data_IF_972884405197
#
_entry.id   IF_972884405197
#
_cell.length_a   1.000
_cell.length_b   1.000
_cell.length_c   1.000
_cell.angle_alpha   90.00
_cell.angle_beta   90.00
_cell.angle_gamma   90.00
#
_symmetry.space_group_name_H-M   'P 1'
#
loop_
_entity.id
_entity.type
_entity.pdbx_description
1 polymer ?
#
# COMPACT_ATOMS: atom_id res chain seq x y z
N UNK A 1 -6.00 12.77 -12.55
CA UNK A 1 -6.33 11.08 -12.01
C UNK A 1 -6.88 11.11 -10.63
N UNK A 2 -6.97 10.04 -10.11
CA UNK A 2 -7.22 9.68 -8.31
C UNK A 2 -7.11 8.07 -8.64
N UNK A 3 -5.92 8.04 -7.29
CA UNK A 3 -6.02 6.66 -7.43
C UNK A 3 -6.00 6.23 -5.60
N UNK A 4 -6.72 5.11 -5.58
CA UNK A 4 -7.16 4.75 -3.95
C UNK A 4 -6.52 3.40 -4.21
N UNK A 5 -5.58 3.22 -3.40
CA UNK A 5 -4.85 2.04 -2.38
C UNK A 5 -5.89 1.61 -1.50
N UNK A 6 -6.38 0.14 -1.63
CA UNK A 6 -7.27 -0.38 -0.50
C UNK A 6 -6.24 -1.97 -0.02
N UNK A 7 -5.87 -1.69 1.09
CA UNK A 7 -5.64 -2.94 1.77
C UNK A 7 -6.40 -3.95 2.18
N UNK A 8 -6.20 -5.28 2.20
CA UNK A 8 -6.96 -6.45 1.99
C UNK A 8 -7.54 -6.13 3.45
N UNK A 9 -8.68 -7.00 3.51
CA UNK A 9 -9.45 -7.23 5.06
C UNK A 9 -8.62 -8.16 5.56
N UNK A 10 -9.01 -8.39 6.76
CA UNK A 10 -8.04 -9.16 8.39
C UNK A 10 -8.17 -10.70 7.77
N UNK A 11 -6.67 -11.05 7.40
CA UNK A 11 -6.39 -12.32 6.83
C UNK A 11 -6.38 -13.35 7.55
N UNK A 12 -6.29 -14.64 7.13
CA UNK A 12 -5.99 -15.81 7.04
C UNK A 12 -4.54 -15.99 6.58
N UNK A 13 -3.52 -15.61 6.98
CA UNK A 13 -2.48 -16.03 6.33
C UNK A 13 -1.85 -17.79 5.65
N UNK A 14 -2.38 -18.57 6.73
CA UNK A 14 -2.19 -19.90 6.49
C UNK A 14 -2.88 -20.71 4.88
N UNK A 15 -4.24 -19.84 5.42
CA UNK A 15 -5.04 -20.15 3.89
C UNK A 15 -5.14 -19.36 2.63
N UNK A 16 -4.01 -18.28 3.14
CA UNK A 16 -4.35 -16.71 2.14
C UNK A 16 -5.56 -16.32 1.62
N UNK A 17 -6.39 -16.72 2.37
CA UNK A 17 -7.85 -15.43 2.46
C UNK A 17 -8.46 -14.93 3.32
N UNK A 18 -9.99 -14.29 3.70
CA UNK A 18 -10.29 -13.11 4.34
C UNK A 18 -10.92 -14.48 5.40
N UNK A 19 -10.70 -13.64 7.06
CA UNK A 19 -11.08 -14.29 8.45
C UNK A 19 -12.60 -14.13 7.62
N UNK A 20 -13.78 -14.61 9.01
CA UNK A 20 -14.75 -14.07 8.59
C UNK A 20 -14.79 -12.67 9.48
N UNK A 21 -14.10 -12.18 10.14
CA UNK A 21 -13.77 -10.57 10.54
C UNK A 21 -13.64 -9.82 9.15
N UNK A 22 -12.75 -10.14 8.57
CA UNK A 22 -12.58 -9.72 7.01
C UNK A 22 -13.41 -9.21 5.75
N UNK A 23 -13.87 -10.56 6.00
CA UNK A 23 -15.24 -10.67 5.09
C UNK A 23 -16.16 -9.16 5.80
N UNK A 24 -16.34 -9.22 6.93
CA UNK A 24 -17.17 -8.69 7.25
C UNK A 24 -16.75 -6.80 6.68
N UNK A 25 -15.54 -6.87 7.08
CA UNK A 25 -14.75 -5.05 6.46
C UNK A 25 -14.65 -5.15 5.27
N UNK A 26 -14.57 -5.91 4.27
CA UNK A 26 -14.55 -6.44 3.23
C UNK A 26 -16.03 -5.68 2.48
N UNK A 27 -16.76 -6.27 3.41
CA UNK A 27 -18.35 -5.89 2.67
C UNK A 27 -18.40 -4.29 3.02
N UNK A 28 -18.31 -3.44 4.14
CA UNK A 28 -18.27 -2.25 4.71
C UNK A 28 -17.85 -1.23 3.86
N UNK A 29 -16.39 -1.92 3.49
CA UNK A 29 -15.40 -1.25 2.69
C UNK A 29 -16.36 -1.23 1.41
N UNK A 30 -16.85 -2.44 0.75
CA UNK A 30 -17.33 -2.25 -0.67
C UNK A 30 -18.60 -1.26 -0.47
N UNK A 31 -19.40 -1.22 0.42
CA UNK A 31 -20.97 -0.54 0.73
C UNK A 31 -20.43 1.09 0.24
N UNK A 32 -18.82 1.38 0.84
CA UNK A 32 -18.61 2.70 0.88
C UNK A 32 -18.34 3.03 -0.45
N UNK A 33 -17.34 1.94 -1.12
CA UNK A 33 -16.39 2.41 -2.20
C UNK A 33 -17.46 1.87 -3.95
N UNK A 34 -18.59 1.43 -3.56
CA UNK A 34 -19.52 1.14 -4.87
C UNK A 34 -20.50 2.44 -5.09
N UNK A 35 -20.22 3.48 -3.79
CA UNK A 35 -21.07 5.03 -4.04
C UNK A 35 -19.67 5.48 -5.33
N UNK A 36 -18.07 5.60 -5.43
CA UNK A 36 -17.47 6.31 -5.81
C UNK A 36 -17.25 5.42 -7.47
N UNK A 37 -17.01 6.80 -8.22
CA UNK A 37 -16.76 6.37 -9.23
C UNK A 37 -15.65 6.10 -9.71
N UNK A 38 -15.27 4.36 -10.06
CA UNK A 38 -14.14 3.91 -10.00
C UNK A 38 -14.26 3.13 -11.49
N UNK A 39 -13.14 4.03 -12.12
CA UNK A 39 -12.57 3.73 -14.08
C UNK A 39 -12.49 2.21 -13.95
N UNK A 40 -10.98 2.24 -13.12
CA UNK A 40 -9.94 0.90 -13.83
C UNK A 40 -9.81 -0.04 -12.13
N UNK A 41 -9.77 -1.28 -11.89
CA UNK A 41 -9.67 -2.13 -10.78
C UNK A 41 -8.52 -2.90 -11.25
N UNK A 42 -7.36 -2.98 -10.42
CA UNK A 42 -5.82 -3.42 -10.29
C UNK A 42 -6.11 -4.60 -8.83
N UNK A 43 -6.16 -5.59 -8.64
CA UNK A 43 -5.78 -6.63 -7.69
C UNK A 43 -4.20 -7.27 -7.55
N UNK A 44 -3.92 -7.23 -6.46
CA UNK A 44 -3.20 -8.81 -6.04
C UNK A 44 -3.34 -9.77 -6.47
N UNK A 45 -2.56 -11.02 -6.70
CA UNK A 45 -3.00 -12.33 -7.33
C UNK A 45 -3.02 -12.92 -5.52
N UNK A 46 -2.63 -12.44 -4.61
CA UNK A 46 -2.66 -12.78 -3.29
C UNK A 46 -4.61 -13.27 -2.95
N UNK A 47 -4.52 -14.50 -2.60
CA UNK A 47 -6.24 -14.88 -2.11
C UNK A 47 -6.79 -13.36 -1.29
N UNK A 48 -6.16 -13.05 -0.37
CA UNK A 48 -6.83 -12.37 0.38
C UNK A 48 -7.04 -10.53 -0.12
N UNK A 49 -6.57 -10.25 -0.74
CA UNK A 49 -6.52 -8.95 -1.40
C UNK A 49 -7.50 -9.34 -2.54
N UNK A 50 -7.41 -10.69 -3.46
CA UNK A 50 -8.43 -10.88 -4.30
C UNK A 50 -9.81 -10.92 -3.99
N UNK A 51 -10.35 -11.34 -2.62
CA UNK A 51 -11.73 -11.77 -1.75
C UNK A 51 -11.80 -10.18 -1.25
N UNK A 52 -10.97 -9.40 -1.45
CA UNK A 52 -11.15 -8.29 -1.30
C UNK A 52 -11.49 -7.55 -2.33
N UNK A 53 -11.23 -7.31 -3.48
CA UNK A 53 -11.30 -6.74 -4.64
C UNK A 53 -12.30 -7.39 -4.87
N UNK A 54 -12.61 -8.61 -5.20
CA UNK A 54 -13.59 -9.24 -5.65
C UNK A 54 -15.13 -9.13 -4.97
N UNK A 55 -15.04 -8.47 -3.90
CA UNK A 55 -16.34 -8.04 -3.02
C UNK A 55 -16.69 -6.78 -3.37
N UNK A 56 -15.67 -6.05 -3.35
CA UNK A 56 -15.92 -4.81 -4.29
C UNK A 56 -16.23 -4.49 -5.44
N UNK A 57 -15.98 -5.41 -6.26
CA UNK A 57 -16.41 -5.65 -7.94
C UNK A 57 -18.19 -6.50 -7.96
N UNK A 58 -18.82 -7.18 -6.93
CA UNK A 58 -19.43 -8.17 -7.09
C UNK A 58 -20.53 -6.59 -6.49
N UNK A 59 -19.82 -6.42 -5.58
CA UNK A 59 -20.93 -4.88 -5.11
C UNK A 59 -21.52 -3.70 -6.13
N UNK A 60 -20.47 -3.43 -6.95
CA UNK A 60 -20.81 -2.17 -8.00
C UNK A 60 -20.79 -2.97 -9.02
N UNK A 61 -21.05 -4.19 -9.23
CA UNK A 61 -21.60 -5.09 -10.43
C UNK A 61 -20.33 -4.88 -12.01
N UNK A 62 -19.15 -4.88 -11.19
CA UNK A 62 -17.71 -4.85 -12.01
C UNK A 62 -16.87 -5.84 -12.37
N UNK A 63 -17.26 -7.66 -11.96
CA UNK A 63 -16.55 -8.50 -11.55
C UNK A 63 -15.34 -8.83 -12.85
N UNK A 64 -15.87 -8.46 -14.11
CA UNK A 64 -15.55 -8.63 -15.29
C UNK A 64 -14.30 -7.25 -15.75
N UNK A 65 -14.27 -6.68 -14.76
CA UNK A 65 -13.36 -5.39 -15.05
C UNK A 65 -11.82 -5.54 -14.20
N UNK A 66 -11.84 -6.63 -13.07
CA UNK A 66 -10.42 -7.04 -12.42
C UNK A 66 -9.33 -6.86 -13.33
N UNK A 67 -8.35 -6.48 -13.19
CA UNK A 67 -6.96 -6.53 -13.60
C UNK A 67 -6.02 -7.16 -12.85
N UNK A 68 -5.77 -8.57 -12.58
CA UNK A 68 -4.53 -8.90 -11.83
C UNK A 68 -2.96 -8.58 -12.22
N UNK A 69 -2.47 -8.11 -11.20
CA UNK A 69 -1.24 -7.53 -11.58
C UNK A 69 -0.08 -8.56 -10.41
N UNK A 70 0.76 -8.83 -10.85
CA UNK A 70 1.90 -9.94 -10.07
C UNK A 70 2.66 -9.06 -9.30
N UNK A 71 3.02 -7.62 -9.42
CA UNK A 71 3.74 -7.08 -8.33
C UNK A 71 3.03 -6.31 -7.86
N UNK A 72 1.76 -6.37 -7.70
CA UNK A 72 0.89 -5.89 -6.25
C UNK A 72 1.13 -6.95 -5.13
N UNK A 73 1.62 -8.19 -5.39
CA UNK A 73 2.16 -8.73 -4.18
C UNK A 73 2.26 -8.06 -3.20
N UNK A 74 2.22 -8.43 -1.78
CA UNK A 74 2.69 -7.52 -0.51
C UNK A 74 4.39 -7.86 -0.97
N UNK A 75 5.16 -6.29 -0.20
CA UNK A 75 6.21 -6.53 -0.39
C UNK A 75 7.63 -6.90 0.79
N UNK A 76 7.50 -8.14 1.02
CA UNK A 76 7.57 -9.47 1.97
C UNK A 76 8.78 -9.95 1.66
N UNK A 77 9.85 -9.60 0.99
CA UNK A 77 11.46 -9.46 0.52
C UNK A 77 11.88 -9.69 2.39
N UNK A 78 12.81 -10.80 2.56
CA UNK A 78 13.53 -11.02 4.13
C UNK A 78 14.69 -10.69 3.78
N UNK A 79 15.07 -9.90 5.16
CA UNK A 79 16.16 -9.54 5.36
C UNK A 79 16.82 -9.71 6.70
N UNK A 80 18.41 -9.43 6.76
CA UNK A 80 18.85 -9.89 8.09
C UNK A 80 19.30 -8.24 8.73
N UNK A 81 18.51 -8.10 10.22
CA UNK A 81 19.02 -6.89 10.62
C UNK A 81 20.43 -7.27 11.01
N UNK A 82 20.88 -5.90 12.29
CA UNK A 82 22.52 -5.69 12.17
C UNK A 82 21.91 -6.49 13.40
N UNK A 83 20.83 -6.30 14.34
CA UNK A 83 20.12 -7.25 15.33
C UNK A 83 21.23 -8.96 15.52
N UNK A 84 20.79 -9.32 14.40
CA UNK A 84 21.08 -10.60 14.12
C UNK A 84 19.67 -11.57 13.65
N UNK A 85 18.42 -10.77 14.04
CA UNK A 85 17.23 -11.40 13.26
C UNK A 85 17.54 -10.97 11.77
N UNK A 86 16.49 -12.52 11.58
CA UNK A 86 17.44 -13.38 9.83
C UNK A 86 15.88 -13.35 9.47
N UNK A 87 15.73 -13.71 8.27
CA UNK A 87 14.14 -13.76 7.17
C UNK A 87 13.16 -12.68 7.91
N UNK A 88 13.72 -11.37 8.69
CA UNK A 88 12.73 -10.45 9.07
C UNK A 88 12.29 -9.51 7.60
N UNK A 89 11.53 -9.04 7.84
CA UNK A 89 10.55 -8.20 6.78
C UNK A 89 11.53 -6.71 6.35
N UNK A 90 11.42 -5.99 6.16
CA UNK A 90 12.12 -4.81 5.58
C UNK A 90 11.37 -3.71 6.29
N UNK A 91 10.01 -4.19 6.39
CA UNK A 91 8.95 -3.30 7.18
C UNK A 91 8.67 -3.47 8.43
N UNK A 92 9.67 -4.34 9.18
CA UNK A 92 9.57 -4.78 11.21
C UNK A 92 10.81 -4.71 11.12
N UNK A 93 11.99 -3.59 11.21
CA UNK A 93 12.81 -2.46 12.32
C UNK A 93 12.06 -2.27 13.35
N UNK A 94 13.20 -2.78 14.28
CA UNK A 94 13.05 -2.19 15.59
C UNK A 94 13.52 -0.91 15.70
N UNK A 95 13.01 0.07 16.33
CA UNK A 95 13.38 1.79 16.75
C UNK A 95 15.12 1.65 16.35
N UNK A 96 15.63 1.03 17.56
CA UNK A 96 16.89 1.59 17.77
C UNK A 96 17.37 0.96 16.28
N UNK A 97 17.36 0.33 15.24
CA UNK A 97 17.94 -0.64 13.65
C UNK A 97 17.87 0.51 12.95
N UNK A 98 16.69 2.27 13.37
CA UNK A 98 16.32 2.92 12.10
C UNK A 98 16.62 3.87 12.59
N UNK A 99 16.36 4.56 13.93
CA UNK A 99 16.04 6.16 14.05
C UNK A 99 16.97 6.97 13.87
N UNK A 100 18.17 6.48 14.29
CA UNK A 100 18.96 7.13 13.94
C UNK A 100 20.06 7.00 12.60
N UNK A 101 19.71 5.94 11.81
CA UNK A 101 20.69 5.61 10.36
C UNK A 101 19.83 6.76 9.61
N UNK A 102 20.53 7.63 9.10
CA UNK A 102 20.36 9.01 8.17
C UNK A 102 20.06 8.36 6.84
N UNK A 103 20.78 7.11 6.30
CA UNK A 103 20.33 7.05 5.20
C UNK A 103 19.23 6.28 4.65
N UNK A 104 18.40 5.65 5.94
CA UNK A 104 17.33 5.48 5.81
C UNK A 104 15.74 6.07 5.65
N UNK A 105 16.06 7.15 5.78
CA UNK A 105 15.35 8.91 5.63
C UNK A 105 15.27 9.16 4.29
N UNK A 106 16.77 8.52 3.36
CA UNK A 106 16.88 9.16 1.92
C UNK A 106 15.98 8.18 1.26
N UNK A 107 14.88 9.12 0.38
CA UNK A 107 14.23 8.34 -0.48
C UNK A 107 14.47 7.35 -1.84
N UNK A 108 15.96 8.27 -2.11
CA UNK A 108 16.66 7.17 -3.01
C UNK A 108 17.87 6.31 -2.79
N UNK A 109 18.28 6.59 -0.90
CA UNK A 109 19.68 6.09 -0.74
C UNK A 109 19.05 4.95 -0.02
N UNK A 110 18.12 4.78 0.95
CA UNK A 110 17.89 4.08 1.73
C UNK A 110 17.86 2.50 1.80
N UNK A 111 17.79 1.76 0.16
CA UNK A 111 18.63 0.66 0.36
C UNK A 111 20.22 0.29 0.30
N UNK A 112 20.62 1.34 0.19
CA UNK A 112 22.49 1.36 0.33
C UNK A 112 22.80 1.13 1.85
N UNK A 113 21.47 1.03 2.93
CA UNK A 113 22.03 0.50 3.90
C UNK A 113 22.46 -0.71 4.21
N UNK A 114 23.59 -1.23 5.53
CA UNK A 114 24.29 -2.02 5.60
C UNK A 114 23.61 -3.35 5.21
N UNK A 115 22.19 -3.37 5.83
CA UNK A 115 21.64 -4.61 6.08
C UNK A 115 20.57 -4.43 5.19
N UNK A 116 20.48 -3.92 3.72
CA UNK A 116 20.17 -4.47 2.45
C UNK A 116 21.55 -4.95 1.71
N UNK A 117 22.48 -4.70 1.61
CA UNK A 117 23.49 -5.21 0.89
C UNK A 117 23.33 -6.72 0.48
N UNK A 118 23.09 -7.25 -0.55
CA UNK A 118 23.02 -8.32 -0.92
C UNK A 118 22.23 -9.54 -0.46
N UNK A 119 20.80 -8.44 -0.41
CA UNK A 119 19.59 -9.46 -0.02
C UNK A 119 18.95 -9.50 -1.18
N UNK A 120 18.90 -8.51 -2.29
CA UNK A 120 18.08 -8.03 -3.36
C UNK A 120 16.41 -8.02 -3.37
N UNK A 121 16.69 -6.95 -1.75
CA UNK A 121 15.59 -6.12 -1.57
C UNK A 121 15.69 -4.80 -2.73
N UNK A 122 16.74 -4.23 -3.29
CA UNK A 122 17.21 -3.17 -4.11
C UNK A 122 16.28 -3.10 -5.27
N UNK A 123 16.74 -4.65 -6.17
CA UNK A 123 16.05 -5.21 -7.04
C UNK A 123 15.04 -5.68 -7.38
N UNK A 124 14.19 -5.82 -5.73
CA UNK A 124 12.48 -5.89 -5.85
C UNK A 124 12.16 -4.74 -5.66
N UNK A 125 12.46 -3.56 -5.20
CA UNK A 125 11.77 -2.33 -4.92
C UNK A 125 12.69 -1.56 -6.23
N UNK A 126 13.20 -1.49 -7.06
CA UNK A 126 13.02 -1.33 -8.27
C UNK A 126 12.49 -1.59 -9.48
N UNK A 127 12.41 -3.23 -9.60
CA UNK A 127 10.66 -3.75 -10.36
C UNK A 127 9.64 -3.28 -9.70
N UNK A 128 9.45 -3.37 -8.51
CA UNK A 128 7.94 -3.11 -7.96
C UNK A 128 7.66 -1.25 -8.60
N UNK A 129 9.13 -0.61 -8.77
CA UNK A 129 8.44 0.76 -8.83
C UNK A 129 8.42 1.40 -10.53
N UNK A 130 8.85 0.50 -11.10
CA UNK A 130 9.34 0.61 -12.83
C UNK A 130 8.07 0.11 -13.32
N UNK A 131 7.56 -1.02 -12.56
CA UNK A 131 5.73 -1.61 -13.13
C UNK A 131 4.57 -0.93 -12.85
N UNK A 132 4.80 0.11 -11.79
CA UNK A 132 4.06 1.26 -11.18
C UNK A 132 4.16 2.00 -11.81
N UNK A 133 5.23 2.61 -12.40
CA UNK A 133 5.49 3.76 -13.33
C UNK A 133 4.83 3.31 -14.86
N UNK A 134 5.15 2.26 -15.05
CA UNK A 134 4.78 1.87 -16.63
C UNK A 134 2.64 1.63 -16.65
N UNK A 135 2.60 1.37 -15.64
CA UNK A 135 1.45 1.33 -15.10
C UNK A 135 0.80 2.72 -14.95
N UNK A 136 1.18 3.63 -14.79
CA UNK A 136 0.55 5.44 -14.61
C UNK A 136 1.02 5.95 -15.94
N UNK A 137 2.02 5.64 -16.69
CA UNK A 137 2.30 5.75 -17.94
C UNK A 137 1.19 5.50 -18.84
N UNK A 138 0.64 3.87 -19.01
CA UNK A 138 -0.64 3.96 -19.61
C UNK A 138 -2.16 4.73 -19.14
N UNK A 139 -2.21 4.80 -18.26
CA UNK A 139 -3.13 6.00 -17.78
C UNK A 139 -2.15 7.46 -17.85
N UNK A 140 -1.09 7.83 -18.70
CA UNK A 140 -1.11 9.35 -19.31
C UNK A 140 0.28 9.94 -18.36
N UNK A 141 0.65 9.43 -17.35
CA UNK A 141 1.42 10.03 -16.28
C UNK A 141 2.82 9.61 -16.27
N UNK A 142 3.99 10.08 -17.35
CA UNK A 142 5.20 9.12 -17.24
C UNK A 142 6.27 10.01 -16.10
N UNK A 143 6.81 8.94 -15.68
CA UNK A 143 7.62 9.38 -14.36
C UNK A 143 9.17 10.62 -15.22
N UNK A 144 9.12 11.43 -14.33
CA UNK A 144 10.32 13.04 -15.20
C UNK A 144 9.92 12.97 -13.73
N UNK A 145 11.62 12.52 -13.34
CA UNK A 145 12.56 13.35 -12.03
C UNK A 145 11.85 12.78 -10.87
N UNK A 146 11.62 13.52 -10.32
CA UNK A 146 10.44 13.29 -8.89
C UNK A 146 8.75 13.82 -9.17
N UNK A 147 8.46 14.03 -10.42
CA UNK A 147 7.29 14.30 -10.57
C UNK A 147 7.30 13.34 -11.80
N UNK A 148 5.75 13.81 -12.87
CA UNK A 148 5.49 13.23 -13.99
C UNK A 148 5.44 14.08 -14.79
N UNK A 149 5.72 14.13 -16.13
CA UNK A 149 4.93 14.52 -17.31
C UNK A 149 3.65 13.81 -17.76
N UNK A 150 2.48 14.49 -18.16
CA UNK A 150 1.36 14.26 -18.39
C UNK A 150 1.30 14.48 -19.94
N UNK A 151 1.30 13.33 -20.20
CA UNK A 151 1.04 13.04 -22.11
C UNK A 151 -0.80 12.30 -22.19
N UNK A 152 -1.34 12.37 -21.41
CA UNK A 152 -2.78 12.80 -21.34
C UNK A 152 -3.40 13.00 -20.03
N UNK A 153 -4.59 13.77 -20.05
CA UNK A 153 -4.52 14.61 -19.01
C UNK A 153 -6.17 13.86 -18.77
N UNK A 154 -6.62 13.28 -17.70
CA UNK A 154 -7.71 12.23 -17.41
C UNK A 154 -8.07 12.57 -15.99
N UNK A 155 -9.32 12.70 -15.58
CA UNK A 155 -10.17 12.68 -14.22
C UNK A 155 -10.35 11.36 -13.54
N UNK A 156 -9.69 9.87 -14.35
CA UNK A 156 -9.99 9.15 -13.75
C UNK A 156 -9.42 8.21 -12.53
N UNK A 157 -10.33 7.34 -11.97
CA UNK A 157 -9.76 6.60 -10.55
C UNK A 157 -9.27 5.71 -11.18
N UNK A 158 -8.14 5.05 -10.03
CA UNK A 158 -7.29 3.91 -10.70
C UNK A 158 -7.79 2.94 -8.98
N UNK A 159 -8.25 2.13 -8.56
CA UNK A 159 -8.39 1.63 -7.07
C UNK A 159 -7.35 -0.17 -7.40
N UNK A 160 -6.61 -0.01 -6.75
CA UNK A 160 -5.32 -0.92 -6.44
C UNK A 160 -5.43 -1.35 -4.62
N UNK A 161 -6.05 -2.84 -5.29
CA UNK A 161 -6.17 -3.44 -4.41
C UNK A 161 -5.03 -4.27 -3.39
N UNK A 162 -4.67 -4.10 -2.85
CA UNK A 162 -3.03 -4.86 -2.08
C UNK A 162 -2.81 -5.22 -0.98
N UNK A 163 -1.67 -4.44 0.19
CA UNK A 163 -1.13 -5.00 1.16
C UNK A 163 -0.26 -3.51 1.44
N UNK A 164 0.12 -3.87 2.75
CA UNK A 164 0.45 -2.42 3.38
C UNK A 164 1.88 -2.33 3.23
N UNK A 165 2.81 -3.72 3.36
CA UNK A 165 4.23 -3.06 2.80
C UNK A 165 4.47 -2.62 1.22
N UNK A 166 3.65 -2.97 0.46
CA UNK A 166 3.70 -2.57 -0.80
C UNK A 166 3.25 -1.57 -0.97
N UNK A 167 1.95 -0.81 -0.40
CA UNK A 167 1.26 0.50 -0.32
C UNK A 167 2.21 1.45 0.01
N UNK A 168 3.11 1.42 0.99
CA UNK A 168 4.01 2.46 1.53
C UNK A 168 5.08 2.14 0.54
N UNK A 169 5.22 1.34 -0.26
CA UNK A 169 6.26 1.36 -1.76
C UNK A 169 5.59 2.27 -2.60
N UNK A 170 4.33 1.89 -2.89
CA UNK A 170 3.56 3.23 -3.71
C UNK A 170 3.57 4.58 -3.50
N UNK A 171 3.70 4.77 -2.59
CA UNK A 171 3.15 6.16 -1.91
C UNK A 171 4.78 6.54 -1.44
N UNK A 172 5.95 5.73 -1.46
CA UNK A 172 7.26 6.33 -1.22
C UNK A 172 7.53 7.09 -2.95
N UNK A 173 6.86 6.02 -4.07
CA UNK A 173 7.37 6.82 -5.24
C UNK A 173 6.84 7.83 -5.84
N UNK A 174 5.19 7.72 -5.21
CA UNK A 174 4.15 8.92 -5.42
C UNK A 174 5.11 10.05 -5.04
N UNK A 175 5.18 10.16 -3.43
CA UNK A 175 5.76 11.49 -2.83
C UNK A 175 6.80 11.53 -2.28
N UNK A 176 7.73 10.64 -2.98
CA UNK A 176 9.49 11.17 -3.02
C UNK A 176 9.86 10.87 -1.39
N UNK A 177 9.35 9.85 -0.61
CA UNK A 177 9.31 10.14 0.92
C UNK A 177 9.98 8.58 0.65
N UNK A 178 11.26 8.00 1.74
CA UNK A 178 11.54 6.95 1.97
C UNK A 178 10.68 6.02 2.11
N UNK A 179 10.86 4.67 2.31
CA UNK A 179 9.52 4.15 2.52
C UNK A 179 9.73 3.51 3.74
N UNK A 180 10.72 3.39 4.67
CA UNK A 180 11.21 3.31 5.40
C UNK A 180 9.96 4.01 7.00
N UNK A 181 10.53 5.45 6.34
CA UNK A 181 9.32 6.48 6.63
C UNK A 181 8.14 5.90 7.09
N UNK A 182 7.75 5.52 5.90
CA UNK A 182 6.19 5.34 5.78
C UNK A 182 5.70 3.80 6.34
N UNK A 183 6.60 2.47 6.12
CA UNK A 183 6.41 1.50 6.92
C UNK A 183 6.36 1.78 8.32
N UNK A 184 7.34 2.89 9.14
CA UNK A 184 7.45 2.76 10.75
C UNK A 184 6.81 4.26 11.08
N UNK A 185 6.21 4.89 10.42
CA UNK A 185 5.16 5.64 11.25
C UNK A 185 3.86 5.66 10.68
N UNK A 186 3.47 4.94 9.60
CA UNK A 186 2.20 5.35 9.24
C UNK A 186 1.58 3.42 9.29
N UNK A 187 0.22 3.66 9.88
CA UNK A 187 -0.68 2.30 9.93
C UNK A 187 -1.67 2.12 8.75
N UNK A 188 -1.85 1.57 8.32
CA UNK A 188 -3.14 1.27 7.21
C UNK A 188 -3.73 -0.37 7.59
N UNK A 189 -4.59 0.29 8.57
CA UNK A 189 -5.47 -1.10 9.13
C UNK A 189 -6.05 -1.75 7.72
N UNK A 190 -6.17 -2.98 8.10
CA UNK A 190 -7.24 -4.05 7.33
C UNK A 190 -8.60 -3.38 6.85
N UNK A 191 -8.47 -3.31 5.44
CA UNK A 191 -9.53 -2.77 4.32
C UNK A 191 -9.10 -0.96 4.59
N UNK A 192 -8.49 -0.66 5.07
CA UNK A 192 -8.31 1.13 4.73
C UNK A 192 -8.08 1.44 3.38
N UNK A 193 -8.36 2.53 2.85
CA UNK A 193 -8.49 3.35 1.97
C UNK A 193 -7.19 4.49 2.13
N UNK A 194 -6.20 4.52 0.99
CA UNK A 194 -5.55 5.86 1.55
C UNK A 194 -5.42 6.56 -0.73
N UNK A 195 -6.15 7.59 -0.12
CA UNK A 195 -6.67 8.36 -1.47
C UNK A 195 -5.39 9.71 -2.15
N UNK A 196 -5.35 9.31 -3.36
CA UNK A 196 -4.46 10.45 -3.79
C UNK A 196 -4.19 11.24 -4.76
N UNK A 197 -4.52 11.86 -5.48
CA UNK A 197 -4.91 12.99 -6.15
C UNK A 197 -3.27 13.80 -7.34
N UNK A 198 -3.48 13.66 -8.53
CA UNK A 198 -2.98 14.45 -9.12
C UNK A 198 -3.05 15.65 -9.13
N UNK A 199 -1.70 16.62 -8.80
CA UNK A 199 -2.16 18.13 -8.74
C UNK A 199 -1.55 18.57 -10.56
N UNK A 200 -2.06 19.56 -11.43
CA UNK A 200 -1.49 20.11 -12.76
C UNK A 200 -1.81 21.12 -12.53
N UNK A 201 -1.34 21.91 -11.73
CA UNK A 201 -1.28 23.70 -11.85
C UNK A 201 -0.31 23.66 -12.75
N UNK A 202 0.55 23.25 -13.50
CA UNK A 202 1.26 23.90 -14.61
C UNK A 202 0.90 22.72 -15.90
N UNK A 203 0.70 23.09 -17.04
CA UNK A 203 0.63 22.61 -17.94
C UNK A 203 1.57 21.27 -18.45
N UNK A 204 1.42 19.99 -19.05
CA UNK A 204 2.80 19.09 -18.48
C UNK A 204 3.27 18.40 -17.76
N UNK A 205 2.86 19.34 -16.34
CA UNK A 205 2.99 18.65 -15.16
C UNK A 205 2.43 18.34 -14.09
N UNK A 206 2.67 17.19 -13.44
CA UNK A 206 1.74 16.46 -12.51
C UNK A 206 2.97 16.19 -11.15
N UNK A 207 2.15 16.68 -10.13
CA UNK A 207 2.91 15.79 -8.72
C UNK A 207 1.63 14.90 -8.00
N UNK A 208 1.90 13.89 -7.33
CA UNK A 208 0.59 13.77 -6.58
C UNK A 208 0.68 13.95 -4.98
N UNK A 209 -0.46 14.02 -4.71
CA UNK A 209 -1.11 14.41 -3.29
C UNK A 209 -1.53 13.46 -2.55
N UNK A 210 -1.01 13.15 -1.45
CA UNK A 210 -1.55 11.96 -0.42
C UNK A 210 -3.03 12.65 0.18
N UNK A 211 -3.95 12.84 -0.15
CA UNK A 211 -5.51 13.57 0.45
C UNK A 211 -5.90 12.95 1.75
N UNK A 212 -5.08 11.39 2.00
CA UNK A 212 -6.03 10.75 3.03
C UNK A 212 -5.32 9.28 3.25
N UNK A 213 -4.63 8.93 4.02
CA UNK A 213 -3.86 7.84 4.49
C UNK A 213 -4.82 6.72 5.16
N UNK A 214 -5.09 5.54 5.05
CA UNK A 214 -5.39 4.95 5.92
C UNK A 214 -6.62 4.87 6.81
N UNK A 215 -7.69 5.36 5.80
CA UNK A 215 -9.26 5.48 6.33
C UNK A 215 -10.33 4.81 5.99
N UNK A 216 -10.52 4.58 7.49
CA UNK A 216 -11.26 2.99 7.95
C UNK A 216 -12.75 3.91 8.09
N UNK A 217 -13.09 5.45 8.13
CA UNK A 217 -14.59 5.52 7.84
C UNK A 217 -15.51 4.75 8.17
N UNK A 218 -15.45 3.70 7.08
CA UNK A 218 -16.41 2.46 6.59
C UNK A 218 -16.61 1.33 8.18
N UNK A 219 -15.48 1.23 8.49
CA UNK A 219 -15.73 0.55 9.72
C UNK A 219 -16.47 0.93 11.29
N UNK A 220 -16.43 2.49 10.91
CA UNK A 220 -17.12 3.12 12.11
C UNK A 220 -18.60 3.33 11.87
N UNK A 221 -18.88 3.41 10.64
CA UNK A 221 -20.09 3.54 10.58
C UNK A 221 -20.67 2.28 10.20
N UNK A 222 -20.20 1.05 10.27
CA UNK A 222 -20.81 -0.09 10.42
C UNK A 222 -20.62 -0.47 11.56
N UNK A 223 -19.98 0.36 11.85
CA UNK A 223 -20.06 -0.50 14.33
C UNK A 223 -18.93 -1.38 14.13
N UNK A 224 -18.12 -1.76 13.35
CA UNK A 224 -17.37 -2.88 13.50
C UNK A 224 -16.00 -2.10 13.43
N UNK A 225 -15.27 -2.70 14.99
CA UNK A 225 -13.68 -2.70 15.19
C UNK A 225 -13.23 -2.56 14.21
N UNK A 226 -11.47 -2.10 13.68
CA UNK A 226 -10.66 -2.38 13.06
C UNK A 226 -9.86 -3.46 13.46
N UNK A 227 -9.71 -4.25 12.41
CA UNK A 227 -8.84 -5.56 12.95
C UNK A 227 -6.93 -5.40 13.52
N UNK A 228 -6.85 -6.07 14.54
CA UNK A 228 -5.12 -5.86 14.67
C UNK A 228 -4.23 -6.08 13.86
N UNK A 229 -4.88 -6.65 12.68
CA UNK A 229 -3.46 -7.53 11.95
C UNK A 229 -2.55 -6.43 11.40
N UNK A 230 -1.25 -6.52 12.05
CA UNK A 230 -0.07 -5.63 11.24
C UNK A 230 -0.24 -4.12 11.57
N UNK A 231 -0.39 -3.55 12.99
CA UNK A 231 -0.54 -2.49 13.38
C UNK A 231 0.50 -1.92 14.41
N UNK A 232 1.41 -3.05 14.24
CA UNK A 232 2.55 -2.35 14.95
C UNK A 232 2.59 -1.78 16.36
N UNK A 233 1.37 -1.37 17.04
CA UNK A 233 0.94 -0.96 17.95
C UNK A 233 1.68 -1.13 19.55
N UNK A 234 2.15 -2.20 19.49
CA UNK A 234 2.96 -3.14 20.82
C UNK A 234 3.44 -1.82 22.18
N UNK A 235 2.97 -2.37 23.22
CA UNK A 235 4.26 -2.03 24.47
C UNK A 235 5.06 -2.58 24.77
N UNK A 236 5.99 -2.06 25.72
CA UNK A 236 7.40 -2.99 26.03
C UNK A 236 7.21 -4.17 26.93
N UNK A 237 5.79 -4.41 27.24
CA UNK A 237 5.29 -4.73 29.00
C UNK A 237 4.10 -6.08 28.12
N UNK A 238 3.91 -5.84 27.18
CA UNK A 238 2.39 -6.36 26.93
C UNK A 238 2.54 -6.56 25.28
N UNK A 239 3.11 -7.62 24.62
CA UNK A 239 3.67 -7.37 22.82
C UNK A 239 1.95 -8.02 22.60
N UNK A 240 1.19 -8.71 23.10
CA UNK A 240 -0.23 -8.90 22.67
C UNK A 240 -1.04 -7.98 22.90
N UNK A 241 -0.75 -7.03 23.53
CA UNK A 241 -2.08 -6.02 23.55
C UNK A 241 -1.32 -4.44 22.61
N UNK A 242 -2.30 -3.46 22.62
CA UNK A 242 -1.81 -2.27 22.09
C UNK A 242 -2.81 -1.32 22.39
N UNK A 243 -2.15 0.04 22.28
CA UNK A 243 -3.25 1.35 22.74
C UNK A 243 -4.80 1.26 22.73
N UNK A 244 -4.76 0.79 21.49
CA UNK A 244 -6.20 1.14 20.30
C UNK A 244 -7.42 -0.14 20.57
#
# INVERSE_FOLDING_TARGET
MRILIVRHGDPNYELDCLTEKGKREAALMAEKLKKEKIDYIYSSPLGRAKETCETYAKAAGKTADIVVKDWLKEFDHPVTFPSGRTHSLAWDMLPEEWINERVLYDYDGWYHHPCYQGSGLKEKYQDVIARFDELLAMHGYVRENNGYRVEKRNRDTLALFCHFGLESVLLSRLCNISPILLWHHFVAAPTSVTTLYTEERRDGKAVFRCAGFGDIGHLYVGEESPSFSARFCETFDAQDERHD
#
